data_IF_423395136363
#
_entry.id   IF_423395136363
#
_cell.length_a   1.000
_cell.length_b   1.000
_cell.length_c   1.000
_cell.angle_alpha   90.00
_cell.angle_beta   90.00
_cell.angle_gamma   90.00
#
_symmetry.space_group_name_H-M   'P 1'
#
loop_
_entity.id
_entity.type
_entity.pdbx_description
1 polymer ?
#
# COMPACT_ATOMS: atom_id res chain seq x y z
N UNK A 1 -6.46 38.43 13.24
CA UNK A 1 -7.04 37.44 13.75
C UNK A 1 -6.58 36.15 12.96
N UNK A 2 -5.90 35.84 13.44
CA UNK A 2 -5.59 34.22 12.12
C UNK A 2 -6.27 33.24 12.46
N UNK A 3 -7.45 32.99 11.65
CA UNK A 3 -7.98 31.71 11.96
C UNK A 3 -7.14 31.07 11.11
N UNK A 4 -5.98 30.83 11.24
CA UNK A 4 -5.35 29.27 11.09
C UNK A 4 -6.48 27.96 11.01
N UNK A 5 -7.44 27.79 9.86
CA UNK A 5 -7.91 26.72 10.25
C UNK A 5 -7.14 25.47 9.42
N UNK A 6 -6.72 24.50 10.46
CA UNK A 6 -5.89 23.43 10.08
C UNK A 6 -6.87 22.87 9.16
N UNK A 7 -7.56 22.41 7.92
CA UNK A 7 -8.03 21.47 7.42
C UNK A 7 -7.33 20.15 6.81
N UNK A 8 -7.87 18.86 7.67
CA UNK A 8 -6.85 17.89 7.99
C UNK A 8 -7.44 16.91 6.93
N UNK A 9 -7.47 16.90 5.67
CA UNK A 9 -7.79 16.32 4.41
C UNK A 9 -7.34 15.98 3.45
N UNK A 10 -6.01 15.96 3.57
CA UNK A 10 -4.87 15.51 2.36
C UNK A 10 -4.20 14.36 2.85
N UNK A 11 -4.28 13.57 3.97
CA UNK A 11 -3.10 12.41 3.86
C UNK A 11 -3.34 11.39 2.98
N UNK A 12 -3.21 12.06 1.92
CA UNK A 12 -2.72 10.79 0.63
C UNK A 12 -1.66 10.01 0.63
N UNK A 13 -1.83 9.19 1.37
CA UNK A 13 -1.03 8.14 1.81
C UNK A 13 0.06 7.50 0.77
N UNK A 14 1.74 8.04 1.22
CA UNK A 14 2.58 8.33 0.13
C UNK A 14 2.05 6.79 -0.39
N UNK A 15 2.44 6.73 -2.16
CA UNK A 15 2.14 5.32 -2.72
C UNK A 15 3.36 4.22 -2.22
N UNK A 16 3.94 4.61 -1.51
CA UNK A 16 5.11 3.62 -0.75
C UNK A 16 4.46 2.84 1.42
N UNK A 17 3.02 3.44 1.13
CA UNK A 17 2.88 3.24 2.13
C UNK A 17 1.78 2.00 2.41
N UNK A 18 1.13 1.04 2.96
CA UNK A 18 0.39 -0.13 2.87
C UNK A 18 -0.99 0.99 3.09
N UNK A 19 -2.07 0.37 2.10
CA UNK A 19 -3.03 0.72 2.03
C UNK A 19 -4.17 0.96 3.14
N UNK A 20 -3.94 -0.20 3.98
CA UNK A 20 -4.75 -0.54 5.12
C UNK A 20 -4.55 -0.54 6.31
N UNK A 21 -3.19 0.32 6.85
CA UNK A 21 -2.73 0.77 8.12
C UNK A 21 -1.65 1.83 8.09
N UNK A 22 -1.58 2.29 6.98
CA UNK A 22 -0.81 3.73 6.54
C UNK A 22 0.86 3.34 7.02
N UNK A 23 1.25 1.88 7.83
CA UNK A 23 2.06 2.04 7.70
C UNK A 23 3.42 1.92 6.65
N UNK A 24 4.71 2.82 6.62
CA UNK A 24 5.81 2.80 5.52
C UNK A 24 6.37 1.15 5.16
N UNK A 25 6.05 1.21 3.87
CA UNK A 25 6.64 0.04 3.37
C UNK A 25 8.03 0.46 2.06
N UNK A 26 8.81 -0.40 2.13
CA UNK A 26 10.37 -0.06 1.83
C UNK A 26 10.38 0.00 0.51
N UNK A 27 10.69 1.38 0.06
CA UNK A 27 10.85 1.62 -1.62
C UNK A 27 12.11 1.24 -2.45
N UNK A 28 11.85 -0.47 -2.48
CA UNK A 28 13.31 -1.22 -2.93
C UNK A 28 13.03 -1.37 -4.90
N UNK A 29 13.54 -2.26 -5.20
CA UNK A 29 13.39 -2.44 -6.62
C UNK A 29 12.16 -3.58 -6.57
N UNK A 30 11.08 -3.14 -6.46
CA UNK A 30 9.94 -4.13 -6.50
C UNK A 30 9.43 -4.36 -7.66
N UNK A 31 8.57 -5.53 -7.95
CA UNK A 31 8.05 -5.64 -9.95
C UNK A 31 6.54 -5.79 -9.43
N UNK A 32 5.69 -5.05 -10.63
CA UNK A 32 4.71 -5.29 -10.50
C UNK A 32 4.12 -7.47 -10.27
N UNK A 33 3.08 -6.94 -9.79
CA UNK A 33 2.73 -8.65 -9.10
C UNK A 33 3.41 -9.33 -8.21
N UNK A 34 4.70 -8.67 -7.55
CA UNK A 34 5.21 -9.06 -6.28
C UNK A 34 4.36 -9.03 -4.91
N UNK A 35 4.37 -9.90 -4.33
CA UNK A 35 3.40 -10.04 -3.37
C UNK A 35 4.34 -10.12 -2.02
N UNK A 36 4.05 -8.89 -0.94
CA UNK A 36 4.61 -8.80 0.65
C UNK A 36 3.81 -8.27 1.27
N UNK A 37 4.77 -8.59 2.63
CA UNK A 37 3.25 -8.59 3.72
C UNK A 37 3.69 -6.91 4.47
N UNK A 38 2.87 -6.73 4.99
CA UNK A 38 3.00 -5.32 6.27
C UNK A 38 3.04 -5.47 7.27
N UNK A 39 4.58 -5.50 7.83
CA UNK A 39 4.91 -5.23 9.26
C UNK A 39 4.12 -4.46 9.92
N UNK A 40 3.18 -4.03 9.51
CA UNK A 40 1.76 -3.37 10.67
C UNK A 40 0.44 -3.82 10.89
N UNK A 41 0.10 -4.58 9.78
CA UNK A 41 -0.95 -5.06 10.01
C UNK A 41 -1.25 -6.59 9.61
N UNK A 42 0.49 -7.42 9.52
CA UNK A 42 0.62 -8.48 8.71
C UNK A 42 -0.49 -8.91 7.55
N UNK A 43 -1.50 -7.76 6.51
CA UNK A 43 -1.70 -7.91 5.57
C UNK A 43 -1.15 -8.34 4.30
N UNK A 44 -1.30 -9.25 3.28
CA UNK A 44 -0.62 -9.39 2.48
C UNK A 44 -1.31 -8.38 1.11
N UNK A 45 0.10 -7.76 0.54
CA UNK A 45 -0.29 -6.29 -0.32
C UNK A 45 0.81 -7.16 -2.01
N UNK A 46 -0.14 -6.51 -2.49
CA UNK A 46 0.48 -6.54 -4.40
C UNK A 46 0.76 -5.45 -4.56
N UNK A 47 2.01 -5.21 -5.47
CA UNK A 47 2.60 -4.58 -5.80
C UNK A 47 1.86 -4.10 -7.18
N UNK A 48 0.95 -3.10 -7.85
CA UNK A 48 0.34 -2.86 -9.21
C UNK A 48 1.12 -1.67 -9.36
N UNK A 49 2.09 -1.26 -9.04
CA UNK A 49 2.79 0.01 -9.96
C UNK A 49 4.53 -0.04 -9.64
N UNK A 50 5.09 0.36 -10.22
CA UNK A 50 6.53 0.74 -9.93
C UNK A 50 6.26 2.43 -10.54
N UNK A 51 7.50 3.51 -10.04
CA UNK A 51 7.36 4.95 -10.48
C UNK A 51 5.83 5.32 -10.62
N UNK A 52 5.22 5.43 -9.65
CA UNK A 52 5.67 5.25 -7.94
C UNK A 52 5.29 4.09 -7.76
N UNK A 53 5.56 3.69 -6.84
CA UNK A 53 5.18 2.45 -6.17
C UNK A 53 3.72 2.46 -5.53
N UNK A 54 3.07 1.60 -6.31
CA UNK A 54 1.38 1.43 -5.54
C UNK A 54 0.81 -0.64 -5.42
N UNK A 55 0.79 0.00 -3.77
CA UNK A 55 0.24 -1.55 -3.30
C UNK A 55 -1.18 -1.63 -3.19
N UNK A 56 -1.61 -2.58 -3.58
CA UNK A 56 -3.09 -2.97 -2.84
C UNK A 56 -3.43 -4.64 -1.85
N UNK A 57 -4.48 -4.39 -1.23
CA UNK A 57 -4.13 -5.75 -1.16
C UNK A 57 -4.21 -7.04 -1.77
N UNK A 58 -3.17 -8.56 -1.72
CA UNK A 58 -3.18 -8.88 -2.72
C UNK A 58 -4.67 -9.94 -2.23
N UNK A 59 -5.14 -10.44 -3.51
CA UNK A 59 -6.25 -11.36 -3.47
C UNK A 59 -6.17 -12.03 -3.40
N UNK A 60 -7.39 -12.85 -2.02
CA UNK A 60 -7.36 -14.42 -1.90
C UNK A 60 -6.96 -15.26 -2.74
N UNK A 61 -5.92 -16.24 -2.79
CA UNK A 61 -5.72 -17.36 -3.44
C UNK A 61 -6.74 -17.84 -3.55
N UNK A 62 -7.73 -17.89 -4.50
CA UNK A 62 -9.22 -18.77 -5.16
C UNK A 62 -8.20 -20.36 -5.16
N UNK A 63 -8.50 -21.19 -4.67
CA UNK A 63 -8.00 -22.59 -4.32
C UNK A 63 -8.01 -23.06 -5.57
N UNK A 64 -7.81 -22.66 -7.17
CA UNK A 64 -8.21 -22.61 -8.30
C UNK A 64 -6.86 -22.74 -9.16
N UNK A 65 -5.30 -22.74 -8.25
CA UNK A 65 -4.53 -22.34 -8.78
C UNK A 65 -3.97 -23.78 -9.86
N UNK A 66 -4.89 -24.15 -10.91
CA UNK A 66 -5.13 -24.74 -12.12
C UNK A 66 -5.19 -26.27 -11.54
N UNK A 67 -6.65 -27.30 -11.61
CA UNK A 67 -6.55 -28.30 -12.17
C UNK A 67 -5.59 -28.35 -13.45
#
# INVERSE_FOLDING_TARGET
MQVQNPNPMTQSVPPEQCPLCAQPVPGGNRMVGEVLSCDGCSAELEVVGVNPLRLEEAPEVEEDWGE
#
